data_IF_713045786622
#
_entry.id   IF_713045786622
#
_cell.length_a   1.000
_cell.length_b   1.000
_cell.length_c   1.000
_cell.angle_alpha   90.00
_cell.angle_beta   90.00
_cell.angle_gamma   90.00
#
_symmetry.space_group_name_H-M   'P 1'
#
loop_
_entity.id
_entity.type
_entity.pdbx_description
1 polymer ?
#
# COMPACT_ATOMS: atom_id res chain seq x y z
N UNK A 1 -32.49 3.79 34.45
CA UNK A 1 -32.76 4.58 33.44
C UNK A 1 -31.35 4.46 31.95
N UNK A 2 -31.57 3.77 31.58
CA UNK A 2 -30.56 3.69 30.10
C UNK A 2 -31.16 4.94 29.15
N UNK A 3 -30.13 5.93 29.10
CA UNK A 3 -29.95 6.89 27.96
C UNK A 3 -30.01 6.05 26.84
N UNK A 4 -30.70 6.32 26.10
CA UNK A 4 -30.39 5.91 24.60
C UNK A 4 -29.49 6.85 23.68
N UNK A 5 -28.25 6.78 23.86
CA UNK A 5 -27.35 7.34 23.11
C UNK A 5 -27.87 7.67 21.41
N UNK A 6 -28.35 8.98 21.07
CA UNK A 6 -28.86 9.38 19.83
C UNK A 6 -27.95 8.68 18.61
N UNK A 7 -27.61 7.32 18.50
CA UNK A 7 -26.82 6.83 17.11
C UNK A 7 -27.01 8.21 15.93
N UNK A 8 -26.03 8.40 16.13
CA UNK A 8 -25.21 9.26 14.58
C UNK A 8 -25.39 8.57 13.49
N UNK A 9 -25.75 9.36 12.00
CA UNK A 9 -26.40 8.63 11.10
C UNK A 9 -24.59 8.06 10.24
N UNK A 10 -23.63 8.52 10.73
CA UNK A 10 -21.95 7.53 10.82
C UNK A 10 -22.09 6.72 11.35
N UNK A 11 -22.72 6.11 12.43
CA UNK A 11 -22.70 5.46 13.30
C UNK A 11 -23.44 4.17 12.64
N UNK A 12 -24.47 4.56 11.95
CA UNK A 12 -25.90 3.86 11.57
C UNK A 12 -25.11 3.27 10.02
N UNK A 13 -24.28 3.73 9.56
CA UNK A 13 -23.79 3.62 8.10
C UNK A 13 -22.60 2.61 8.52
N UNK A 14 -21.37 3.20 8.95
CA UNK A 14 -20.40 2.58 9.68
C UNK A 14 -20.67 1.23 10.64
N UNK A 15 -21.66 1.50 11.21
CA UNK A 15 -22.01 -0.07 12.52
C UNK A 15 -20.83 -0.02 13.55
N UNK A 16 -19.86 1.29 13.93
CA UNK A 16 -19.01 1.75 14.73
C UNK A 16 -19.27 0.67 16.22
N UNK A 17 -21.02 1.39 16.63
CA UNK A 17 -20.93 0.64 17.84
C UNK A 17 -21.54 -0.67 17.81
N UNK A 18 -22.28 -0.84 17.08
CA UNK A 18 -22.38 -2.54 16.75
C UNK A 18 -20.97 -3.37 16.31
N UNK A 19 -20.15 -2.79 15.77
CA UNK A 19 -18.46 -3.23 15.97
C UNK A 19 -17.98 -3.42 17.28
N UNK A 20 -18.85 -2.82 18.65
CA UNK A 20 -18.27 -2.37 19.97
C UNK A 20 -17.20 -1.65 20.26
N UNK A 21 -17.33 -0.75 19.03
CA UNK A 21 -16.07 1.01 19.04
C UNK A 21 -16.93 1.98 19.35
N UNK A 22 -16.22 3.62 19.25
CA UNK A 22 -16.72 3.96 19.11
C UNK A 22 -16.21 5.47 18.28
N UNK A 23 -16.81 6.37 17.52
CA UNK A 23 -16.42 7.08 16.38
C UNK A 23 -15.16 7.57 17.05
N UNK A 24 -14.85 7.82 18.20
CA UNK A 24 -13.43 8.21 18.73
C UNK A 24 -12.64 7.93 18.35
N UNK A 25 -12.17 6.13 18.79
CA UNK A 25 -11.74 5.32 18.28
C UNK A 25 -11.19 5.09 16.92
N UNK A 26 -12.53 5.43 16.36
CA UNK A 26 -12.13 5.06 14.63
C UNK A 26 -11.42 5.89 14.21
N UNK A 27 -11.78 7.44 14.43
CA UNK A 27 -10.93 8.44 13.89
C UNK A 27 -9.64 8.39 14.57
N UNK A 28 -9.45 8.08 15.51
CA UNK A 28 -7.74 7.96 16.30
C UNK A 28 -7.12 6.87 15.88
N UNK A 29 -7.87 5.49 15.68
CA UNK A 29 -7.09 4.46 14.32
C UNK A 29 -6.85 5.44 13.43
N UNK A 30 -7.94 5.99 12.36
CA UNK A 30 -8.01 6.28 10.88
C UNK A 30 -6.61 6.75 10.66
N UNK A 31 -6.61 8.12 12.29
CA UNK A 31 -5.15 8.81 11.96
C UNK A 31 -3.44 8.30 12.50
N UNK A 32 -3.71 7.43 13.16
CA UNK A 32 -2.64 6.34 13.76
C UNK A 32 -2.42 5.72 12.20
N UNK A 33 -2.99 4.62 11.56
CA UNK A 33 -2.61 4.19 10.46
C UNK A 33 -2.16 5.45 9.08
N UNK A 34 -3.01 6.75 9.00
CA UNK A 34 -2.39 7.88 8.22
C UNK A 34 -0.93 8.01 8.43
N UNK A 35 -0.85 8.45 9.37
CA UNK A 35 0.73 8.85 9.86
C UNK A 35 1.60 8.03 9.96
N UNK A 36 1.34 6.46 10.25
CA UNK A 36 2.14 5.29 9.91
C UNK A 36 2.58 4.93 8.70
N UNK A 37 1.68 5.84 7.68
CA UNK A 37 1.58 5.03 6.11
C UNK A 37 2.07 6.19 4.92
N UNK A 38 2.19 7.88 5.61
CA UNK A 38 2.20 9.01 4.98
C UNK A 38 3.33 9.34 4.86
N UNK A 39 5.04 8.80 4.73
CA UNK A 39 6.54 8.61 4.79
C UNK A 39 6.02 7.84 3.21
N UNK A 40 5.32 6.80 2.67
CA UNK A 40 5.31 6.30 1.63
C UNK A 40 5.02 7.45 0.33
N UNK A 41 4.43 8.43 0.36
CA UNK A 41 3.68 9.29 -0.19
C UNK A 41 5.38 10.38 -0.97
N UNK A 42 6.50 10.04 0.10
CA UNK A 42 7.77 10.47 -0.26
C UNK A 42 8.81 9.35 -0.79
N UNK A 43 8.25 8.54 -0.11
CA UNK A 43 9.29 7.38 -0.58
C UNK A 43 9.63 6.18 -1.39
N UNK A 44 8.10 6.31 -1.90
CA UNK A 44 7.47 5.56 -3.32
C UNK A 44 8.15 6.23 -4.50
N UNK A 45 7.97 7.42 -5.15
CA UNK A 45 8.32 8.00 -5.78
C UNK A 45 9.93 8.29 -5.77
N UNK A 46 11.03 8.02 -5.35
CA UNK A 46 12.26 8.18 -4.57
C UNK A 46 12.81 6.63 -5.26
N UNK A 47 12.20 5.81 -4.72
CA UNK A 47 12.14 4.39 -4.99
C UNK A 47 11.92 4.19 -6.62
N UNK A 48 11.12 4.54 -7.11
CA UNK A 48 10.08 4.85 -8.87
C UNK A 48 11.26 5.25 -9.59
N UNK A 49 11.98 6.43 -9.24
CA UNK A 49 13.38 7.24 -10.45
C UNK A 49 14.18 6.64 -10.03
N UNK A 50 15.10 5.53 -8.88
CA UNK A 50 15.74 5.64 -8.97
C UNK A 50 16.87 4.80 -10.35
N UNK A 51 15.89 4.31 -10.92
CA UNK A 51 16.50 3.73 -12.34
C UNK A 51 16.89 5.02 -12.83
N UNK A 52 16.30 5.84 -13.25
CA UNK A 52 16.86 7.16 -13.91
C UNK A 52 17.99 8.31 -13.17
N UNK A 53 18.10 7.93 -11.86
CA UNK A 53 19.14 8.70 -11.24
C UNK A 53 20.47 8.11 -11.06
N UNK A 54 20.32 6.96 -11.16
CA UNK A 54 21.23 6.15 -11.68
C UNK A 54 22.03 6.00 -13.02
N UNK A 55 21.37 5.96 -13.56
CA UNK A 55 21.07 6.14 -15.30
C UNK A 55 22.13 7.28 -15.95
N UNK A 56 21.91 8.22 -14.90
CA UNK A 56 22.04 10.15 -15.29
C UNK A 56 21.13 10.82 -15.88
N UNK A 57 19.59 10.41 -16.17
CA UNK A 57 18.47 11.20 -16.99
C UNK A 57 17.63 11.52 -16.35
N UNK A 58 18.93 13.02 -15.57
CA UNK A 58 17.87 14.09 -14.00
C UNK A 58 16.47 14.31 -14.53
N UNK A 59 16.20 14.92 -15.75
CA UNK A 59 15.08 15.40 -16.37
C UNK A 59 13.52 14.00 -16.37
N UNK A 60 14.11 13.35 -16.60
CA UNK A 60 13.42 11.88 -16.32
C UNK A 60 12.88 11.95 -15.02
N UNK A 61 14.14 11.64 -14.64
CA UNK A 61 13.93 11.21 -12.95
C UNK A 61 12.86 12.20 -12.16
N UNK A 62 13.16 13.13 -12.74
CA UNK A 62 11.70 14.19 -12.15
C UNK A 62 10.61 14.18 -12.10
N UNK A 63 10.57 14.24 -14.04
CA UNK A 63 9.12 13.91 -14.48
C UNK A 63 8.39 12.08 -13.69
N UNK A 64 8.98 11.29 -13.76
CA UNK A 64 8.75 10.06 -12.85
C UNK A 64 8.21 10.50 -11.10
N UNK A 65 9.05 11.21 -10.58
CA UNK A 65 8.75 11.23 -9.58
C UNK A 65 7.52 11.76 -9.07
N UNK A 66 7.47 13.17 -10.04
CA UNK A 66 6.10 13.82 -9.74
C UNK A 66 4.91 13.18 -10.08
N UNK A 67 5.08 12.50 -11.19
CA UNK A 67 4.24 11.78 -11.83
C UNK A 67 3.94 10.46 -11.16
N UNK A 68 4.78 10.24 -10.29
CA UNK A 68 4.26 8.64 -9.33
C UNK A 68 4.01 9.69 -8.19
N UNK A 69 4.27 10.04 -7.42
CA UNK A 69 3.91 11.62 -6.49
C UNK A 69 2.32 11.29 -6.58
N UNK A 70 1.90 11.76 -7.92
CA UNK A 70 0.37 12.00 -7.63
C UNK A 70 -0.42 10.81 -8.24
N UNK A 71 0.05 9.80 -8.50
CA UNK A 71 -0.27 8.54 -8.73
C UNK A 71 -0.32 7.69 -7.27
N UNK A 72 0.57 7.95 -6.44
CA UNK A 72 0.62 7.03 -5.23
C UNK A 72 -0.64 8.06 -4.11
N UNK A 73 -0.48 9.40 -4.31
CA UNK A 73 -1.90 10.09 -3.84
C UNK A 73 -3.51 9.63 -4.25
N UNK A 74 -3.36 9.88 -5.50
CA UNK A 74 -4.50 9.16 -6.31
C UNK A 74 -5.32 7.00 -5.75
N UNK A 75 -4.32 6.62 -6.25
CA UNK A 75 -4.42 5.21 -5.70
C UNK A 75 -4.60 4.86 -4.30
N UNK A 76 -4.02 5.72 -3.44
CA UNK A 76 -3.80 5.58 -1.87
C UNK A 76 -5.32 6.43 -1.39
N UNK A 77 -5.93 7.34 -2.12
CA UNK A 77 -7.53 7.71 -1.37
C UNK A 77 -8.09 7.03 -1.63
N UNK A 78 -8.22 6.11 -3.19
CA UNK A 78 -9.01 5.35 -3.91
C UNK A 78 -9.40 4.11 -2.87
N UNK A 79 -7.60 3.32 -2.74
CA UNK A 79 -7.93 2.21 -1.93
C UNK A 79 -8.16 2.76 -0.69
N UNK A 80 -8.04 3.58 0.19
CA UNK A 80 -8.21 3.98 1.43
C UNK A 80 -10.36 4.06 1.61
N UNK A 81 -10.70 4.75 -0.02
CA UNK A 81 -12.05 5.09 0.52
C UNK A 81 -13.12 4.09 0.07
N UNK A 82 -12.33 2.89 -0.64
CA UNK A 82 -12.88 1.77 -0.57
C UNK A 82 -12.96 0.71 0.48
N UNK A 83 -11.98 0.39 0.87
CA UNK A 83 -11.69 0.23 2.35
C UNK A 83 -12.77 0.52 3.70
N UNK A 84 -12.63 1.90 2.98
CA UNK A 84 -13.69 2.65 4.01
C UNK A 84 -14.98 2.36 4.42
N UNK A 85 -15.43 3.01 2.83
CA UNK A 85 -17.00 2.30 2.14
C UNK A 85 -17.27 1.09 2.40
N UNK A 86 -16.90 0.62 1.33
CA UNK A 86 -17.03 -1.16 1.22
C UNK A 86 -16.87 -2.09 2.11
N UNK A 87 -15.58 -2.04 3.03
CA UNK A 87 -15.07 -2.92 3.98
C UNK A 87 -15.52 -2.38 5.60
N UNK A 88 -16.20 -1.21 5.57
CA UNK A 88 -15.85 -0.09 6.60
C UNK A 88 -14.62 -0.76 7.96
N UNK A 89 -13.55 -0.28 7.01
CA UNK A 89 -12.83 -0.55 7.94
C UNK A 89 -11.79 0.73 7.88
N UNK A 90 -11.13 1.10 9.32
CA UNK A 90 -10.48 1.64 9.43
C UNK A 90 -8.84 2.24 9.10
N UNK A 91 -8.92 1.44 8.13
CA UNK A 91 -7.26 0.88 7.38
C UNK A 91 -6.68 1.76 6.06
N UNK A 92 -5.91 3.02 6.25
CA UNK A 92 -4.85 3.69 5.15
C UNK A 92 -4.93 2.62 4.14
N UNK A 93 -4.62 2.94 2.65
CA UNK A 93 -4.19 1.76 1.73
C UNK A 93 -3.02 2.51 1.58
N UNK A 94 -1.98 2.03 1.06
CA UNK A 94 -0.73 2.60 0.18
C UNK A 94 0.00 1.54 -0.17
N UNK A 95 1.07 1.75 -1.00
CA UNK A 95 1.57 0.99 -1.79
C UNK A 95 2.78 -0.07 -1.57
N UNK A 96 2.81 -0.71 -1.92
CA UNK A 96 3.82 -1.85 -0.79
C UNK A 96 4.99 -1.80 -1.17
N UNK A 97 6.43 -1.61 -0.26
CA UNK A 97 7.63 -1.07 -0.69
C UNK A 97 8.16 -1.88 -1.38
N UNK A 98 8.22 -3.27 -1.09
CA UNK A 98 8.91 -4.17 -1.48
C UNK A 98 8.87 -4.52 -2.90
N UNK A 99 7.53 -4.42 -3.36
CA UNK A 99 7.53 -4.92 -4.70
C UNK A 99 7.89 -3.40 -5.62
N UNK A 100 7.72 -2.29 -4.78
CA UNK A 100 8.20 -1.38 -5.17
C UNK A 100 9.83 -1.10 -6.24
N UNK A 101 10.87 -2.02 -4.97
CA UNK A 101 11.93 -1.99 -5.26
C UNK A 101 12.10 -3.20 -5.85
N UNK A 102 11.74 -4.33 -6.18
CA UNK A 102 11.37 -4.95 -6.73
C UNK A 102 11.18 -4.63 -8.42
N UNK A 103 10.33 -3.80 -8.45
CA UNK A 103 10.13 -3.25 -9.91
C UNK A 103 11.65 -2.35 -10.42
N UNK A 104 11.99 -1.03 -9.46
CA UNK A 104 12.67 -0.56 -9.90
C UNK A 104 14.04 -1.43 -10.13
N UNK A 105 14.60 -2.30 -8.94
CA UNK A 105 16.22 -2.76 -9.20
C UNK A 105 16.14 -4.11 -10.14
N UNK A 106 15.28 -4.90 -9.95
CA UNK A 106 15.24 -6.12 -10.44
C UNK A 106 14.54 -5.83 -11.92
N UNK A 107 13.58 -5.69 -11.84
CA UNK A 107 13.10 -5.33 -13.37
C UNK A 107 13.60 -4.66 -14.10
N UNK A 108 13.77 -3.47 -14.17
CA UNK A 108 14.25 -2.49 -14.63
C UNK A 108 15.66 -2.33 -14.84
N UNK A 109 16.34 -2.38 -13.68
CA UNK A 109 18.13 -2.73 -13.54
C UNK A 109 18.75 -3.62 -13.96
N UNK A 110 17.89 -4.72 -13.46
CA UNK A 110 18.76 -5.94 -14.14
C UNK A 110 17.67 -6.60 -14.91
N UNK A 111 16.65 -6.50 -15.45
CA UNK A 111 16.40 -6.94 -16.40
C UNK A 111 16.47 -6.17 -17.91
N UNK A 112 17.18 -4.83 -17.73
CA UNK A 112 16.58 -4.01 -18.85
C UNK A 112 15.23 -3.43 -19.56
N UNK A 113 14.38 -3.66 -18.45
CA UNK A 113 13.15 -3.31 -19.03
C UNK A 113 12.63 -1.52 -18.80
N UNK A 114 12.36 -1.09 -19.83
CA UNK A 114 11.61 0.16 -20.16
C UNK A 114 10.67 0.64 -18.83
N UNK A 115 10.48 1.59 -18.34
CA UNK A 115 9.38 2.22 -17.20
C UNK A 115 8.21 1.45 -17.61
N UNK A 116 7.74 2.15 -18.73
CA UNK A 116 6.22 1.73 -19.35
C UNK A 116 6.26 0.19 -19.70
N UNK A 117 7.05 -0.83 -19.99
CA UNK A 117 7.42 -2.28 -20.17
C UNK A 117 6.56 -2.69 -18.62
N UNK A 118 7.72 -2.08 -17.70
CA UNK A 118 7.33 -2.73 -16.48
C UNK A 118 5.76 -2.41 -15.74
N UNK A 119 5.61 -1.04 -16.29
CA UNK A 119 3.98 -1.09 -15.69
C UNK A 119 3.32 -1.75 -16.18
N UNK A 120 3.40 -2.82 -17.87
CA UNK A 120 2.53 -3.13 -18.39
C UNK A 120 2.48 -4.43 -17.70
N UNK A 121 4.28 -5.17 -17.06
CA UNK A 121 3.96 -6.28 -16.10
C UNK A 121 3.03 -6.16 -15.09
N UNK A 122 3.24 -5.01 -14.38
CA UNK A 122 2.07 -5.11 -13.10
C UNK A 122 0.73 -4.59 -13.51
N UNK A 123 0.59 -4.08 -14.02
CA UNK A 123 -1.26 -3.73 -14.78
C UNK A 123 -1.51 -5.30 -14.89
N UNK A 124 -0.74 -6.08 -15.88
CA UNK A 124 -0.76 -7.66 -16.57
C UNK A 124 -1.09 -8.95 -14.95
N UNK A 125 -0.16 -8.37 -14.50
CA UNK A 125 -0.24 -8.95 -12.83
C UNK A 125 -1.26 -8.75 -11.75
N UNK A 126 -1.68 -7.13 -11.95
CA UNK A 126 -3.03 -6.64 -11.15
C UNK A 126 -4.11 -7.52 -11.87
N UNK A 127 -4.44 -7.43 -13.13
CA UNK A 127 -5.40 -8.19 -13.67
C UNK A 127 -5.30 -9.47 -12.96
N UNK A 128 -4.66 -10.81 -13.66
CA UNK A 128 -4.41 -11.91 -13.24
C UNK A 128 -4.79 -11.75 -11.27
N UNK A 129 -4.16 -11.27 -10.43
CA UNK A 129 -4.31 -10.76 -8.90
C UNK A 129 -6.29 -11.21 -9.15
N UNK A 130 -6.81 -10.10 -9.69
CA UNK A 130 -8.01 -10.24 -9.47
C UNK A 130 -8.52 -10.85 -9.80
N UNK A 131 -8.03 -11.78 -11.37
CA UNK A 131 -9.35 -13.17 -11.04
C UNK A 131 -8.74 -14.08 -10.57
N UNK A 132 -7.31 -14.37 -10.04
CA UNK A 132 -7.59 -15.46 -8.99
C UNK A 132 -7.89 -15.34 -7.49
N UNK A 133 -7.99 -13.91 -7.31
CA UNK A 133 -8.90 -13.50 -6.25
C UNK A 133 -10.37 -13.68 -6.21
N UNK A 134 -11.32 -13.66 -7.37
CA UNK A 134 -12.60 -13.86 -7.92
C UNK A 134 -13.06 -15.40 -8.12
N UNK A 135 -11.84 -16.18 -8.10
CA UNK A 135 -11.79 -17.59 -7.83
C UNK A 135 -11.78 -18.26 -6.54
N UNK A 136 -11.49 -17.20 -5.52
CA UNK A 136 -11.43 -17.64 -4.39
C UNK A 136 -9.91 -18.49 -3.54
N UNK A 137 -9.03 -18.51 -4.66
CA UNK A 137 -8.11 -19.25 -4.59
C UNK A 137 -6.60 -18.62 -3.85
N UNK A 138 -7.39 -17.20 -3.93
CA UNK A 138 -6.51 -16.64 -2.53
C UNK A 138 -6.24 -17.10 -1.37
N UNK A 139 -7.36 -17.39 -1.11
CA UNK A 139 -7.55 -17.84 0.50
C UNK A 139 -7.02 -20.02 0.83
N UNK A 140 -6.81 -20.33 -0.47
CA UNK A 140 -6.37 -21.45 -0.38
C UNK A 140 -4.23 -21.57 -0.35
N UNK A 141 -4.11 -20.21 -0.99
CA UNK A 141 -3.07 -20.41 -1.33
C UNK A 141 -2.36 -19.45 0.03
N UNK A 142 -3.00 -18.74 0.67
CA UNK A 142 -2.78 -18.41 2.01
C UNK A 142 -2.60 -19.17 3.26
N UNK A 143 -3.30 -20.20 3.19
CA UNK A 143 -3.78 -21.27 4.17
C UNK A 143 -2.68 -22.21 3.35
N UNK A 144 -2.04 -22.70 2.70
CA UNK A 144 -1.02 -23.12 2.13
C UNK A 144 0.34 -22.83 2.17
N UNK A 145 0.28 -21.70 2.80
CA UNK A 145 1.64 -21.02 3.15
C UNK A 145 1.56 -21.07 4.96
N UNK A 146 2.67 -21.92 5.42
CA UNK A 146 3.15 -22.02 6.59
C UNK A 146 3.34 -21.30 7.79
N UNK A 147 2.90 -20.57 9.08
CA UNK A 147 2.80 -20.37 10.02
C UNK A 147 4.27 -19.60 9.91
N UNK A 148 5.17 -20.18 10.21
CA UNK A 148 6.37 -19.68 10.53
C UNK A 148 6.32 -18.81 9.08
N UNK A 149 6.25 -19.31 8.01
CA UNK A 149 6.75 -18.30 6.71
C UNK A 149 5.86 -16.72 6.97
N UNK A 150 4.45 -17.13 7.18
CA UNK A 150 3.74 -15.96 7.58
C UNK A 150 4.97 -14.64 8.19
N UNK A 151 4.85 -15.24 9.36
CA UNK A 151 5.39 -14.31 10.43
C UNK A 151 7.22 -14.01 9.92
N UNK A 152 7.62 -14.63 9.26
CA UNK A 152 8.96 -14.41 8.77
C UNK A 152 8.90 -13.19 7.68
N UNK A 153 7.87 -13.56 7.25
CA UNK A 153 7.15 -12.85 5.81
C UNK A 153 7.15 -11.15 6.52
N UNK A 154 6.43 -10.70 7.71
CA UNK A 154 6.72 -9.17 8.33
C UNK A 154 7.72 -9.33 8.80
N UNK A 155 8.64 -9.80 9.50
CA UNK A 155 10.37 -9.45 9.92
C UNK A 155 10.79 -9.04 8.59
N UNK A 156 10.77 -9.96 7.62
CA UNK A 156 11.60 -9.38 6.51
C UNK A 156 11.02 -8.18 5.83
N UNK A 157 10.08 -7.92 5.87
CA UNK A 157 9.57 -6.56 5.50
C UNK A 157 9.83 -5.88 6.32
N UNK A 158 10.09 -5.99 7.36
CA UNK A 158 10.50 -4.58 8.41
C UNK A 158 11.81 -4.33 8.15
N UNK A 159 12.71 -5.30 8.01
CA UNK A 159 14.19 -4.96 8.00
C UNK A 159 14.77 -5.11 6.56
N UNK A 160 14.00 -5.15 5.54
CA UNK A 160 13.76 -4.64 4.14
C UNK A 160 13.73 -3.33 4.21
N UNK A 161 13.14 -2.80 4.94
CA UNK A 161 12.17 -1.52 5.12
C UNK A 161 13.35 -0.31 5.50
N UNK A 162 14.00 -1.22 6.86
CA UNK A 162 15.15 -0.58 7.31
C UNK A 162 16.26 -0.22 7.10
N UNK A 163 16.59 -0.83 6.02
CA UNK A 163 17.83 -1.24 4.99
C UNK A 163 17.60 -0.09 4.06
N UNK A 164 16.44 -0.43 3.14
CA UNK A 164 16.61 0.60 1.92
C UNK A 164 16.29 2.48 2.68
N UNK A 165 15.98 2.71 4.26
CA UNK A 165 16.16 3.39 4.75
C UNK A 165 17.51 4.42 5.31
N UNK A 166 18.39 2.86 5.72
CA UNK A 166 19.96 3.42 5.98
C UNK A 166 20.17 3.81 5.00
N UNK A 167 20.08 3.23 4.05
CA UNK A 167 20.77 3.86 2.47
C UNK A 167 20.83 4.87 2.19
N UNK A 168 19.65 5.26 2.14
CA UNK A 168 18.86 6.50 1.98
C UNK A 168 19.60 7.64 2.50
N UNK A 169 19.71 7.22 3.95
CA UNK A 169 19.94 8.66 4.91
C UNK A 169 21.78 8.78 4.85
N UNK A 170 22.37 7.84 4.00
CA UNK A 170 24.22 8.74 3.84
C UNK A 170 24.88 7.45 4.52
#
# INVERSE_FOLDING_TARGET
>A
VTQQKKVSGLDKFFGVTAAGSSIKVEIMAGLTTFFAMAYIIFVNPNILNQFYVITGQTEMAATVASSVFVATCLSAFVGTMLMAVYAKLPFAQASGMGLNAFFAYTVMLGNGYSFNQALAIVFISGILFIVITAFGLREAIYRAIPKNVRIAISAGIGMFITLIGLLNAG
#
